data_IF_797368101823
#
_entry.id   IF_797368101823
#
_cell.length_a   1.000
_cell.length_b   1.000
_cell.length_c   1.000
_cell.angle_alpha   90.00
_cell.angle_beta   90.00
_cell.angle_gamma   90.00
#
_symmetry.space_group_name_H-M   'P 1'
#
loop_
_entity.id
_entity.type
_entity.pdbx_description
1 polymer ?
#
# COMPACT_ATOMS: atom_id res chain seq x y z
N UNK A 1 19.45 -29.14 -18.44
CA UNK A 1 19.29 -27.46 -19.06
C UNK A 1 17.91 -26.54 -19.37
N UNK A 2 18.09 -25.99 -18.22
CA UNK A 2 17.32 -24.69 -17.91
C UNK A 2 17.54 -23.38 -18.21
N UNK A 3 16.97 -23.39 -19.36
CA UNK A 3 17.29 -21.50 -20.32
C UNK A 3 16.88 -20.82 -18.73
N UNK A 4 17.94 -19.62 -18.54
CA UNK A 4 17.60 -18.55 -17.66
C UNK A 4 16.47 -17.63 -18.74
N UNK A 5 15.99 -16.93 -18.73
CA UNK A 5 15.42 -16.08 -19.63
C UNK A 5 15.94 -15.16 -19.54
N UNK A 6 16.27 -14.95 -21.73
CA UNK A 6 17.32 -14.01 -21.98
C UNK A 6 16.67 -12.58 -21.56
N UNK A 7 17.51 -11.37 -21.11
CA UNK A 7 17.20 -10.28 -20.52
C UNK A 7 16.19 -9.53 -21.88
N UNK A 8 15.15 -8.68 -20.78
CA UNK A 8 14.46 -7.56 -21.24
C UNK A 8 13.03 -7.61 -21.05
N UNK A 9 12.87 -7.97 -20.19
CA UNK A 9 11.43 -8.65 -19.85
C UNK A 9 10.76 -8.33 -18.04
N UNK A 10 11.98 -8.27 -17.29
CA UNK A 10 12.28 -9.01 -15.71
C UNK A 10 12.40 -7.42 -14.82
N UNK A 11 12.37 -6.70 -14.95
CA UNK A 11 12.33 -5.45 -13.83
C UNK A 11 11.17 -4.20 -13.97
N UNK A 12 9.82 -5.01 -14.23
CA UNK A 12 8.56 -3.90 -14.15
C UNK A 12 7.70 -4.46 -12.68
N UNK A 13 8.19 -4.88 -12.02
CA UNK A 13 7.88 -5.10 -10.41
C UNK A 13 9.10 -4.92 -9.35
N UNK A 14 8.66 -3.74 -8.06
CA UNK A 14 9.29 -3.64 -6.92
C UNK A 14 9.89 -4.94 -6.47
N UNK A 15 11.38 -4.78 -6.42
CA UNK A 15 11.31 -6.44 -5.54
C UNK A 15 11.92 -5.48 -3.55
N UNK A 16 11.46 -4.44 -3.57
CA UNK A 16 11.19 -3.95 -2.30
C UNK A 16 9.41 -4.03 -1.97
N UNK A 17 8.74 -5.29 -1.16
CA UNK A 17 7.34 -5.11 -1.42
C UNK A 17 7.22 -4.66 0.75
N UNK A 18 6.63 -3.73 1.21
CA UNK A 18 5.77 -3.24 2.53
C UNK A 18 5.54 -4.44 2.94
N UNK A 19 5.50 -4.84 4.16
CA UNK A 19 5.09 -5.76 5.21
C UNK A 19 4.24 -5.05 5.81
N UNK A 20 3.46 -5.31 6.38
CA UNK A 20 2.11 -4.92 6.93
C UNK A 20 1.40 -5.52 8.33
N UNK A 21 1.26 -5.49 9.34
CA UNK A 21 0.21 -6.41 10.26
C UNK A 21 -1.03 -5.70 10.64
N UNK A 22 -2.16 -6.67 11.25
CA UNK A 22 -3.62 -5.93 11.48
C UNK A 22 -3.87 -6.58 12.34
N UNK A 23 -4.83 -5.72 13.25
CA UNK A 23 -5.37 -6.80 13.87
C UNK A 23 -6.97 -7.66 13.52
N UNK A 24 -7.56 -7.04 12.53
CA UNK A 24 -8.30 -7.43 11.71
C UNK A 24 -7.96 -7.43 10.22
N UNK A 25 -7.22 -8.16 10.10
CA UNK A 25 -6.63 -8.49 8.79
C UNK A 25 -7.52 -8.64 7.39
N UNK A 26 -8.68 -9.16 7.96
CA UNK A 26 -9.80 -9.70 6.72
C UNK A 26 -10.45 -7.95 6.57
N UNK A 27 -11.04 -7.00 7.05
CA UNK A 27 -11.27 -6.23 7.39
C UNK A 27 -10.32 -4.89 6.57
N UNK A 28 -9.05 -5.22 6.81
CA UNK A 28 -7.54 -4.39 6.23
C UNK A 28 -7.47 -4.62 4.31
N UNK A 29 -7.54 -5.99 4.52
CA UNK A 29 -7.99 -6.07 3.03
C UNK A 29 -8.44 -5.71 2.13
N UNK A 30 -10.43 -5.79 2.98
CA UNK A 30 -11.53 -5.74 2.18
C UNK A 30 -11.37 -4.05 2.02
N UNK A 31 -11.02 -2.94 2.33
CA UNK A 31 -10.99 -1.81 2.97
C UNK A 31 -9.80 -1.23 1.88
N UNK A 32 -8.89 -1.89 2.05
CA UNK A 32 -8.05 -1.86 0.79
C UNK A 32 -8.44 -2.07 -0.78
N UNK A 33 -8.76 -3.09 -0.88
CA UNK A 33 -9.22 -3.48 -2.11
C UNK A 33 -10.51 -2.19 -2.50
N UNK A 34 -11.55 -1.92 -1.55
CA UNK A 34 -12.43 -1.30 -1.96
C UNK A 34 -12.36 0.28 -1.96
N UNK A 35 -11.44 0.79 -1.31
CA UNK A 35 -11.20 2.23 -1.37
C UNK A 35 -10.14 2.65 -1.92
N UNK A 36 -8.81 2.23 -1.58
CA UNK A 36 -7.56 2.63 -2.74
C UNK A 36 -7.64 1.44 -3.99
N UNK A 37 -8.40 0.33 -3.84
CA UNK A 37 -8.35 0.02 -5.50
C UNK A 37 -7.31 -1.01 -5.48
N UNK A 38 -6.61 -2.13 -4.14
CA UNK A 38 -5.80 -2.86 -4.37
C UNK A 38 -6.72 -4.47 -5.11
N UNK A 39 -6.02 -5.01 -5.26
CA UNK A 39 -6.69 -6.50 -6.12
C UNK A 39 -6.17 -7.99 -5.06
N UNK A 40 -7.07 -8.39 -4.64
CA UNK A 40 -6.50 -9.97 -4.00
C UNK A 40 -5.37 -10.87 -4.73
N UNK A 41 -4.07 -10.90 -4.51
CA UNK A 41 -3.29 -11.93 -5.58
C UNK A 41 -3.12 -13.36 -4.67
N UNK A 42 -2.99 -13.40 -3.17
CA UNK A 42 -3.05 -14.32 -2.13
C UNK A 42 -3.28 -13.96 -0.96
N UNK A 43 -4.51 -14.96 -0.39
CA UNK A 43 -4.66 -14.75 1.04
C UNK A 43 -4.60 -16.35 1.74
N UNK A 44 -4.23 -16.46 2.52
CA UNK A 44 -3.47 -17.50 3.29
C UNK A 44 -4.10 -17.29 4.72
N UNK A 45 -5.17 -18.46 5.23
CA UNK A 45 -5.53 -18.76 6.32
C UNK A 45 -4.93 -18.88 7.65
N UNK A 46 -5.09 -18.46 9.01
CA UNK A 46 -4.04 -18.82 9.65
C UNK A 46 -3.92 -19.46 10.39
N UNK A 47 -5.59 -20.43 10.36
CA UNK A 47 -6.20 -21.52 10.93
C UNK A 47 -6.76 -21.25 12.24
N UNK A 48 -6.91 -19.90 12.34
CA UNK A 48 -7.74 -19.62 13.99
C UNK A 48 -8.78 -18.39 13.55
N UNK A 49 -8.82 -18.34 12.59
CA UNK A 49 -9.73 -16.88 11.51
C UNK A 49 -8.70 -15.94 11.49
N UNK A 50 -8.10 -15.76 11.43
CA UNK A 50 -6.87 -14.53 10.87
C UNK A 50 -6.46 -15.00 9.38
N UNK A 51 -5.14 -13.92 9.20
CA UNK A 51 -4.98 -13.77 7.72
C UNK A 51 -3.02 -14.60 8.12
N UNK A 52 -2.74 -15.51 8.18
CA UNK A 52 -1.29 -15.79 8.20
C UNK A 52 -0.33 -14.91 7.46
N UNK A 53 -0.99 -15.11 6.16
CA UNK A 53 -0.28 -13.81 5.25
C UNK A 53 -1.34 -13.28 4.04
N UNK A 54 -0.78 -12.33 3.29
CA UNK A 54 -1.44 -12.00 2.02
C UNK A 54 -0.53 -10.96 1.17
N UNK A 55 -1.05 -11.19 -0.30
CA UNK A 55 -0.28 -9.94 -0.79
C UNK A 55 -1.61 -9.50 -1.91
N UNK A 56 -1.54 -8.13 -1.69
CA UNK A 56 -2.51 -7.33 -2.62
C UNK A 56 -1.44 -6.86 -3.69
N UNK A 57 -1.94 -6.45 -4.92
CA UNK A 57 -1.32 -5.76 -5.89
C UNK A 57 -2.01 -4.67 -6.21
N UNK A 58 -1.10 -3.65 -6.57
CA UNK A 58 -1.83 -2.40 -7.14
C UNK A 58 -1.44 -2.15 -8.43
N UNK A 59 -1.74 -1.91 -9.97
CA UNK A 59 -0.75 -2.10 -10.88
C UNK A 59 0.63 -2.99 -10.99
N UNK A 60 1.63 -3.13 -11.40
CA UNK A 60 2.96 -3.62 -10.77
C UNK A 60 3.31 -3.65 -9.52
N UNK A 61 2.96 -2.75 -8.54
CA UNK A 61 3.12 -2.62 -7.56
C UNK A 61 2.44 -3.69 -6.59
N UNK A 62 3.28 -3.82 -4.93
CA UNK A 62 2.86 -5.29 -3.93
C UNK A 62 3.13 -4.70 -2.91
N UNK A 63 2.27 -5.35 -2.50
CA UNK A 63 1.98 -5.13 -0.59
C UNK A 63 1.81 -6.63 0.16
N UNK A 64 3.09 -6.52 1.30
CA UNK A 64 2.23 -7.99 1.80
C UNK A 64 1.64 -7.33 3.37
N UNK A 65 0.79 -8.27 3.75
CA UNK A 65 -0.19 -7.96 5.30
C UNK A 65 -0.20 -9.50 6.02
N UNK A 66 -0.49 -9.20 7.07
CA UNK A 66 -1.15 -10.54 8.05
C UNK A 66 -2.11 -9.98 9.30
N UNK A 67 -2.59 -10.92 10.03
CA UNK A 67 -2.98 -10.38 11.16
C UNK A 67 -1.86 -10.67 12.39
N UNK A 68 -1.87 -9.63 12.87
CA UNK A 68 -1.22 -9.15 14.49
C UNK A 68 -0.80 -10.95 14.90
N UNK A 69 1.01 -10.71 15.53
CA UNK A 69 0.84 -11.78 16.13
C UNK A 69 2.10 -11.53 17.50
N UNK A 70 2.45 -12.32 18.14
CA UNK A 70 3.41 -12.22 19.74
C UNK A 70 4.54 -11.29 18.96
N UNK A 71 4.95 -10.52 19.96
CA UNK A 71 5.91 -9.64 19.47
C UNK A 71 7.14 -10.26 19.54
N UNK A 72 7.71 -10.68 18.58
CA UNK A 72 9.18 -11.04 18.98
C UNK A 72 10.17 -10.18 17.95
N UNK A 73 11.69 -10.27 18.12
CA UNK A 73 12.64 -9.79 18.03
C UNK A 73 12.47 -9.65 16.10
N UNK A 74 11.94 -8.97 15.89
CA UNK A 74 12.00 -8.47 14.45
C UNK A 74 10.90 -8.40 13.97
N UNK A 75 9.23 -8.21 14.56
CA UNK A 75 8.13 -8.19 14.33
C UNK A 75 7.84 -7.19 13.68
N UNK A 76 6.66 -7.15 12.80
CA UNK A 76 6.60 -5.74 11.97
C UNK A 76 4.96 -5.66 13.20
N UNK A 77 4.78 -4.10 13.79
CA UNK A 77 3.45 -4.41 14.85
C UNK A 77 2.19 -3.50 13.82
N UNK A 78 1.02 -3.76 13.94
CA UNK A 78 -0.14 -3.06 13.98
C UNK A 78 -0.01 -1.55 14.49
N UNK A 79 -0.08 -0.15 13.32
CA UNK A 79 0.02 0.69 14.18
C UNK A 79 -1.43 1.20 15.48
N UNK A 80 -0.88 1.69 16.41
CA UNK A 80 -2.07 2.15 16.91
C UNK A 80 -2.91 3.51 16.35
N UNK A 81 -4.24 3.68 16.49
CA UNK A 81 -4.55 5.11 15.55
C UNK A 81 -3.81 6.16 16.17
N UNK A 82 -3.42 6.14 17.27
CA UNK A 82 -2.83 7.74 17.94
C UNK A 82 -1.50 7.32 18.10
N UNK A 83 -0.75 6.44 17.31
CA UNK A 83 0.66 6.19 17.18
C UNK A 83 1.79 6.83 16.30
N UNK A 84 2.91 7.33 16.58
CA UNK A 84 3.58 7.77 15.50
C UNK A 84 3.70 6.01 14.70
N UNK A 85 3.76 6.86 13.27
CA UNK A 85 4.21 5.66 12.04
C UNK A 85 5.72 6.53 11.70
N UNK A 86 6.58 5.32 11.52
CA UNK A 86 8.26 5.77 11.02
C UNK A 86 7.78 5.21 10.10
N UNK A 87 7.18 4.45 9.18
CA UNK A 87 7.25 4.43 7.66
C UNK A 87 5.34 4.56 7.03
N UNK A 88 5.82 5.18 5.79
CA UNK A 88 4.19 5.13 4.55
C UNK A 88 4.50 4.54 3.45
N UNK A 89 3.79 4.14 2.98
CA UNK A 89 3.47 3.75 1.68
C UNK A 89 3.34 5.06 0.64
N UNK A 90 4.16 5.29 -0.69
CA UNK A 90 3.38 6.21 -1.36
C UNK A 90 3.15 5.42 -2.56
N UNK A 91 1.88 5.46 -3.07
CA UNK A 91 1.36 5.07 -4.44
C UNK A 91 0.86 6.16 -5.29
N UNK A 92 1.68 5.57 -6.07
CA UNK A 92 1.35 6.32 -7.74
C UNK A 92 0.46 6.28 -8.26
N UNK A 93 -0.29 6.84 -8.93
CA UNK A 93 -1.66 6.81 -9.19
C UNK A 93 -1.61 7.74 -10.63
N UNK A 94 -2.10 7.57 -11.93
CA UNK A 94 -2.23 8.37 -13.18
C UNK A 94 -3.62 8.64 -12.65
N UNK A 95 -4.62 8.90 -12.72
CA UNK A 95 -5.66 9.45 -12.31
C UNK A 95 -5.89 9.41 -10.56
N UNK A 96 -5.50 10.54 -10.15
CA UNK A 96 -5.64 11.02 -8.60
C UNK A 96 -7.17 11.91 -8.43
N UNK A 97 -7.25 12.31 -9.08
CA UNK A 97 -8.64 12.54 -8.67
C UNK A 97 -9.60 11.73 -8.75
N UNK A 98 -10.14 10.72 -9.56
CA UNK A 98 -10.57 9.74 -9.62
C UNK A 98 -10.37 8.76 -7.87
N UNK A 99 -9.24 8.75 -7.15
CA UNK A 99 -9.03 8.11 -6.06
C UNK A 99 -9.03 8.66 -5.26
N UNK A 100 -8.90 10.14 -5.32
CA UNK A 100 -9.63 11.24 -4.18
C UNK A 100 -10.84 10.95 -4.17
N UNK A 101 -11.61 11.01 -5.13
CA UNK A 101 -13.24 10.92 -5.07
C UNK A 101 -13.42 9.95 -4.39
N UNK A 102 -12.45 8.19 -5.04
CA UNK A 102 -13.73 7.25 -4.23
C UNK A 102 -13.27 7.38 -2.76
N UNK A 103 -11.90 8.02 -2.34
CA UNK A 103 -11.41 7.73 -0.80
C UNK A 103 -12.38 8.90 -0.10
N UNK A 104 -13.06 10.18 -0.59
CA UNK A 104 -13.88 10.45 -0.39
C UNK A 104 -15.72 9.95 0.15
N UNK A 105 -15.96 9.26 -1.05
CA UNK A 105 -17.42 8.81 -1.31
C UNK A 105 -17.39 7.63 0.02
N UNK A 106 -15.88 6.73 0.34
CA UNK A 106 -15.72 5.76 1.40
C UNK A 106 -16.25 6.25 2.66
N UNK A 107 -16.08 7.68 2.65
CA UNK A 107 -15.96 8.24 3.98
C UNK A 107 -14.64 7.96 4.75
N UNK A 108 -13.45 8.15 4.48
CA UNK A 108 -12.10 7.44 4.77
C UNK A 108 -11.95 8.68 5.40
N UNK A 109 -10.54 8.29 6.44
CA UNK A 109 -10.04 9.74 7.26
C UNK A 109 -8.86 10.01 6.27
N UNK A 110 -9.47 10.99 5.38
CA UNK A 110 -8.00 11.98 4.94
C UNK A 110 -7.71 12.84 6.02
N UNK A 111 -6.18 12.53 6.03
CA UNK A 111 -5.35 13.64 6.88
C UNK A 111 -4.75 14.50 6.22
N UNK A 112 -4.34 14.64 5.13
CA UNK A 112 -4.07 15.51 4.20
C UNK A 112 -4.74 15.83 2.98
N UNK A 113 -5.41 16.77 2.95
CA UNK A 113 -6.28 17.21 1.38
C UNK A 113 -5.62 17.18 -0.27
N UNK A 114 -6.38 16.72 -0.33
CA UNK A 114 -6.10 16.78 -2.39
C UNK A 114 -4.82 18.44 -2.56
N UNK A 115 -3.83 18.12 -2.89
CA UNK A 115 -2.79 19.25 -2.81
C UNK A 115 -1.71 19.39 -3.83
N UNK A 116 -1.64 20.55 -4.57
CA UNK A 116 -0.56 20.50 -5.62
C UNK A 116 0.91 20.70 -5.16
N UNK A 117 1.99 19.83 -5.55
CA UNK A 117 2.94 19.84 -4.67
C UNK A 117 4.48 20.57 -5.70
N UNK A 118 4.87 21.55 -4.90
CA UNK A 118 6.25 22.40 -5.04
C UNK A 118 7.05 21.77 -6.24
N UNK A 119 7.33 20.38 -6.07
CA UNK A 119 7.86 19.26 -6.93
C UNK A 119 7.29 18.73 -8.37
N UNK A 120 6.16 19.28 -8.01
CA UNK A 120 5.25 18.45 -9.87
C UNK A 120 4.31 17.45 -9.01
N UNK A 121 3.31 17.24 -9.62
CA UNK A 121 2.24 16.91 -9.17
C UNK A 121 1.48 16.76 -8.11
N UNK A 122 0.38 15.62 -7.99
CA UNK A 122 -0.28 16.04 -6.66
C UNK A 122 -0.34 15.04 -5.50
N UNK A 123 -0.99 15.31 -4.34
CA UNK A 123 -0.82 14.44 -2.97
C UNK A 123 -1.84 14.29 -2.12
N UNK A 124 -2.27 13.25 -1.71
CA UNK A 124 -2.78 13.53 -0.68
C UNK A 124 -2.64 12.43 0.02
N UNK A 125 -3.48 12.27 1.95
CA UNK A 125 -2.77 11.33 2.61
C UNK A 125 -4.16 10.76 3.29
N UNK A 126 -4.18 9.58 3.27
CA UNK A 126 -5.97 8.61 4.11
C UNK A 126 -5.24 7.77 5.19
N UNK A 127 -5.74 8.05 6.64
CA UNK A 127 -5.64 6.65 7.12
C UNK A 127 -6.37 5.85 6.82
N UNK A 128 -6.09 4.50 7.29
CA UNK A 128 -7.18 3.03 6.69
C UNK A 128 -7.72 2.90 8.68
N UNK A 129 -8.68 2.46 8.33
CA UNK A 129 -9.45 2.20 9.82
C UNK A 129 -8.79 1.59 11.05
N UNK A 130 -7.43 1.11 11.00
CA UNK A 130 -6.05 1.11 12.21
C UNK A 130 -5.34 1.70 12.39
N UNK A 131 -5.21 3.25 11.41
CA UNK A 131 -4.60 4.01 11.80
C UNK A 131 -3.31 4.19 10.57
N UNK A 132 -2.76 3.13 9.67
CA UNK A 132 -1.80 2.82 8.87
C UNK A 132 -2.12 4.36 7.85
N UNK A 133 -0.98 5.29 7.35
CA UNK A 133 -0.60 5.93 6.44
C UNK A 133 -0.77 5.73 5.04
N UNK A 134 -1.24 6.06 4.37
CA UNK A 134 -1.24 5.72 3.04
C UNK A 134 -1.12 7.43 2.22
N UNK A 135 -0.20 7.70 1.56
CA UNK A 135 0.21 8.67 0.34
C UNK A 135 -0.13 8.29 -0.61
N UNK A 136 -1.27 9.14 -1.57
CA UNK A 136 -1.51 8.50 -2.67
C UNK A 136 -1.12 10.20 -3.90
N UNK A 137 -0.28 9.83 -4.55
CA UNK A 137 -0.15 10.29 -5.64
C UNK A 137 0.41 10.51 -7.01
N UNK A 138 0.55 11.75 -7.85
CA UNK A 138 0.68 11.27 -9.39
C UNK A 138 2.15 11.91 -9.80
N UNK A 139 2.94 11.94 -8.41
CA UNK A 139 4.47 12.45 -8.82
C UNK A 139 4.78 10.71 -9.17
N UNK A 140 5.60 10.77 -10.47
CA UNK A 140 6.51 9.14 -10.31
C UNK A 140 7.80 9.44 -10.15
N UNK A 141 8.27 8.73 -9.37
CA UNK A 141 9.58 9.22 -8.58
C UNK A 141 10.69 7.80 -9.72
N UNK A 142 10.38 7.44 -10.52
CA UNK A 142 10.76 6.56 -11.69
C UNK A 142 11.08 7.35 -12.98
N UNK A 143 10.09 8.04 -12.92
CA UNK A 143 10.04 9.23 -14.30
C UNK A 143 11.45 9.84 -14.60
N UNK A 144 12.21 10.24 -15.90
CA UNK A 144 13.34 10.85 -16.01
C UNK A 144 13.47 12.14 -15.81
N UNK A 145 13.65 12.73 -14.76
CA UNK A 145 13.51 14.50 -14.46
C UNK A 145 15.01 14.76 -15.33
N UNK A 146 14.47 15.91 -16.50
CA UNK A 146 15.13 16.47 -16.88
C UNK A 146 16.20 17.38 -16.03
N UNK A 147 17.94 17.31 -15.78
CA UNK A 147 18.49 17.94 -15.02
C UNK A 147 19.81 16.86 -13.57
N UNK A 148 18.88 15.65 -13.82
CA UNK A 148 19.93 14.95 -12.33
C UNK A 148 21.44 14.40 -13.36
#
# INVERSE_FOLDING_TARGET
MHRLPSGDETLNQSNIVPGMRYRDAHAAIDWLCDVLGFERHLVVPDGTGGVAHAQLTLGSGMIMLGSERENDEGAVVAPTPTGDLTQSAYIVVEDIEVSYQRVKDAGANIVMELEEQSYGGSLFAVRDPEGQLWNVGSYDPWAEHEGD
#
